data_IF_731564772446
#
_entry.id   IF_731564772446
#
_cell.length_a   1.000
_cell.length_b   1.000
_cell.length_c   1.000
_cell.angle_alpha   90.00
_cell.angle_beta   90.00
_cell.angle_gamma   90.00
#
_symmetry.space_group_name_H-M   'P 1'
#
loop_
_entity.id
_entity.type
_entity.pdbx_description
1 polymer ?
#
# COMPACT_ATOMS: atom_id res chain seq x y z
N UNK A 1 17.05 -8.13 -4.78
CA UNK A 1 17.25 -7.29 -4.82
C UNK A 1 16.24 -6.74 -4.06
N UNK A 2 16.14 -5.13 -4.30
CA UNK A 2 15.60 -4.96 -3.29
C UNK A 2 14.20 -3.33 -4.27
N UNK A 3 13.31 -3.84 -4.08
CA UNK A 3 11.70 -3.30 -5.22
C UNK A 3 12.03 -3.50 -6.57
N UNK A 4 11.72 -4.50 -7.04
CA UNK A 4 11.66 -4.98 -8.75
C UNK A 4 11.30 -4.17 -9.88
N UNK A 5 10.60 -3.15 -9.47
CA UNK A 5 10.59 -2.82 -10.52
C UNK A 5 10.97 -1.12 -10.95
N UNK A 6 12.46 -0.86 -9.68
CA UNK A 6 13.65 -0.11 -10.07
C UNK A 6 13.90 -0.22 -11.35
N UNK A 7 14.46 0.93 -12.34
CA UNK A 7 14.92 0.82 -13.47
C UNK A 7 16.10 0.14 -13.90
N UNK A 8 17.18 0.32 -12.03
CA UNK A 8 18.13 -0.59 -12.05
C UNK A 8 18.30 -2.83 -12.22
N UNK A 9 16.73 -2.62 -11.56
CA UNK A 9 16.17 -4.24 -11.28
C UNK A 9 15.25 -4.65 -12.34
N UNK A 10 14.52 -3.72 -12.94
CA UNK A 10 13.60 -3.98 -14.34
C UNK A 10 14.92 -4.90 -15.13
N UNK A 11 15.57 -4.75 -16.14
CA UNK A 11 16.47 -5.14 -16.38
C UNK A 11 17.01 -6.54 -16.37
N UNK A 12 16.87 -6.75 -15.11
CA UNK A 12 17.30 -8.01 -14.57
C UNK A 12 16.44 -9.39 -14.12
N UNK A 13 15.09 -9.32 -14.55
CA UNK A 13 14.54 -10.13 -14.70
C UNK A 13 14.77 -10.89 -16.03
N UNK A 14 14.92 -10.40 -17.07
CA UNK A 14 14.93 -11.03 -18.61
C UNK A 14 16.34 -12.19 -18.58
N UNK A 15 17.38 -11.39 -17.69
CA UNK A 15 18.80 -12.15 -17.45
C UNK A 15 19.06 -12.84 -16.70
N UNK A 16 18.40 -12.58 -15.67
CA UNK A 16 18.19 -14.08 -14.29
C UNK A 16 17.30 -15.10 -15.15
N UNK A 17 16.45 -15.33 -15.67
CA UNK A 17 15.75 -16.29 -16.58
C UNK A 17 16.51 -16.90 -17.49
N UNK A 18 16.93 -15.82 -18.16
CA UNK A 18 17.65 -17.01 -19.37
C UNK A 18 19.06 -17.52 -18.66
N UNK A 19 19.53 -17.15 -17.60
CA UNK A 19 20.48 -17.73 -17.20
C UNK A 19 20.48 -18.90 -15.74
N UNK A 20 19.08 -19.23 -15.90
CA UNK A 20 18.03 -20.07 -14.97
C UNK A 20 18.88 -19.65 -13.27
N UNK A 21 18.90 -18.82 -13.11
CA UNK A 21 19.64 -17.47 -12.04
C UNK A 21 17.96 -17.70 -10.96
N UNK A 22 18.14 -17.98 -9.45
CA UNK A 22 17.25 -17.60 -8.67
C UNK A 22 17.09 -16.90 -8.12
N UNK A 23 16.01 -15.95 -8.51
CA UNK A 23 15.95 -14.54 -7.63
C UNK A 23 15.09 -14.33 -6.62
N UNK A 24 15.27 -13.86 -5.40
CA UNK A 24 14.58 -13.15 -4.61
C UNK A 24 14.81 -11.72 -4.32
N UNK A 25 13.64 -10.67 -4.43
CA UNK A 25 13.03 -9.66 -4.31
C UNK A 25 12.61 -9.95 -2.63
N UNK A 26 13.34 -8.70 -2.55
CA UNK A 26 12.84 -8.09 -0.67
C UNK A 26 11.85 -6.74 -0.99
N UNK A 27 11.09 -6.52 -0.06
CA UNK A 27 10.18 -5.03 -0.04
C UNK A 27 10.06 -4.97 1.86
N UNK A 28 9.95 -4.01 1.88
CA UNK A 28 8.80 -3.90 3.04
C UNK A 28 7.50 -4.66 3.39
N UNK A 29 7.28 -5.14 4.16
CA UNK A 29 6.46 -6.06 4.89
C UNK A 29 4.87 -5.79 4.13
N UNK A 30 4.51 -6.76 3.57
CA UNK A 30 2.89 -7.08 3.03
C UNK A 30 1.74 -6.59 4.53
N UNK A 31 2.46 -7.17 5.66
CA UNK A 31 2.11 -7.36 7.15
C UNK A 31 3.24 -5.95 7.75
N UNK A 32 2.37 -5.54 8.09
CA UNK A 32 3.30 -4.51 9.04
C UNK A 32 2.38 -4.04 10.87
N UNK A 33 3.24 -4.08 11.61
CA UNK A 33 4.30 -3.82 11.36
C UNK A 33 5.69 -4.69 11.45
N UNK A 34 6.69 -4.56 11.85
CA UNK A 34 8.05 -5.77 11.95
C UNK A 34 8.13 -6.96 11.12
N UNK A 35 7.35 -7.01 9.77
CA UNK A 35 8.04 -7.63 8.38
C UNK A 35 8.10 -7.36 7.33
N UNK A 36 9.42 -7.79 6.89
CA UNK A 36 9.80 -7.72 5.68
C UNK A 36 9.15 -8.57 4.49
N UNK A 37 8.97 -8.57 3.72
CA UNK A 37 8.77 -9.40 2.45
C UNK A 37 10.17 -10.26 1.68
N UNK A 38 10.33 -11.15 1.95
CA UNK A 38 11.11 -11.56 0.49
C UNK A 38 10.14 -12.95 -0.63
N UNK A 39 10.23 -12.58 -1.33
CA UNK A 39 9.60 -13.31 -2.60
C UNK A 39 10.82 -14.27 -3.40
N UNK A 40 10.37 -15.23 -4.62
CA UNK A 40 10.81 -15.50 -5.54
C UNK A 40 10.11 -14.90 -6.66
N UNK A 41 11.36 -14.50 -7.87
CA UNK A 41 10.82 -13.80 -8.77
C UNK A 41 10.68 -12.29 -9.11
N UNK A 42 9.96 -12.25 -8.59
CA UNK A 42 9.05 -11.07 -7.83
C UNK A 42 8.59 -10.54 -6.44
N UNK A 43 7.53 -9.16 -6.51
CA UNK A 43 6.66 -9.14 -5.58
C UNK A 43 5.48 -8.06 -6.19
N UNK A 44 4.77 -8.09 -5.15
CA UNK A 44 3.40 -7.29 -5.78
C UNK A 44 2.32 -7.75 -6.97
N UNK A 45 2.41 -7.30 -7.50
CA UNK A 45 1.54 -7.15 -9.27
C UNK A 45 3.10 -8.35 -10.54
N UNK A 46 4.08 -8.51 -9.71
CA UNK A 46 4.82 -9.45 -10.20
C UNK A 46 4.94 -10.82 -9.23
N UNK A 47 4.59 -11.15 -7.55
CA UNK A 47 4.35 -12.22 -7.24
C UNK A 47 3.91 -13.54 -7.95
N UNK A 48 4.32 -14.36 -7.62
CA UNK A 48 3.40 -15.55 -8.35
C UNK A 48 2.48 -16.67 -7.78
N UNK A 49 2.26 -15.71 -6.15
CA UNK A 49 1.16 -16.58 -5.51
C UNK A 49 -0.05 -16.85 -6.20
N UNK A 50 -0.71 -18.34 -5.69
CA UNK A 50 -1.86 -18.43 -6.58
C UNK A 50 -2.94 -17.53 -5.97
N UNK A 51 -3.57 -17.41 -7.76
CA UNK A 51 -4.76 -16.42 -7.42
C UNK A 51 -6.50 -17.49 -7.08
N UNK A 52 -6.08 -18.46 -7.27
CA UNK A 52 -7.57 -19.37 -6.67
C UNK A 52 -7.48 -19.63 -5.54
N UNK A 53 -8.95 -18.84 -4.74
CA UNK A 53 -9.02 -18.88 -2.97
C UNK A 53 -9.58 -20.50 -2.82
N UNK A 54 -9.44 -21.12 -3.40
CA UNK A 54 -9.50 -23.27 -3.46
C UNK A 54 -8.39 -23.08 -2.91
N UNK A 55 -6.90 -23.13 -3.64
CA UNK A 55 -5.79 -23.31 -3.17
C UNK A 55 -5.32 -23.00 -2.02
N UNK A 56 -5.58 -22.03 -1.43
CA UNK A 56 -5.40 -21.13 0.19
C UNK A 56 -6.08 -22.43 0.96
N UNK A 57 -7.67 -22.28 0.71
CA UNK A 57 -8.59 -23.41 1.62
C UNK A 57 -7.74 -24.71 1.85
N UNK A 58 -7.06 -25.22 0.39
CA UNK A 58 -6.83 -26.73 0.82
C UNK A 58 -5.24 -26.86 1.39
N UNK A 59 -4.33 -26.11 0.93
CA UNK A 59 -3.41 -26.37 1.53
C UNK A 59 -3.19 -25.70 2.93
N UNK A 60 -4.05 -24.93 3.72
CA UNK A 60 -4.29 -24.30 4.99
C UNK A 60 -3.81 -25.28 6.16
N UNK A 61 -4.15 -26.53 5.94
CA UNK A 61 -3.92 -27.62 7.30
C UNK A 61 -2.59 -28.07 6.76
N UNK A 62 -1.72 -27.93 5.82
CA UNK A 62 -0.40 -27.58 5.95
C UNK A 62 0.27 -26.44 6.53
N UNK A 63 0.17 -25.57 6.40
CA UNK A 63 0.70 -24.05 6.27
C UNK A 63 0.42 -23.41 8.10
N UNK A 64 1.68 -23.30 8.30
CA UNK A 64 1.28 -22.66 10.02
C UNK A 64 0.79 -21.33 9.76
N UNK A 65 0.42 -21.30 11.40
CA UNK A 65 -0.94 -20.16 11.59
C UNK A 65 -0.31 -18.85 11.48
N UNK A 66 -0.57 -17.83 11.11
CA UNK A 66 0.22 -16.82 11.06
C UNK A 66 0.60 -16.25 12.69
N UNK A 67 1.78 -15.87 13.07
CA UNK A 67 1.77 -15.48 14.64
C UNK A 67 2.15 -13.73 14.73
N UNK A 68 2.17 -13.15 15.84
CA UNK A 68 2.38 -11.65 15.94
C UNK A 68 4.00 -11.53 15.54
N UNK A 69 4.51 -10.29 15.12
CA UNK A 69 5.66 -9.88 14.98
C UNK A 69 6.17 -9.78 15.88
N UNK A 70 7.31 -9.91 16.42
CA UNK A 70 8.60 -9.40 17.30
C UNK A 70 8.87 -8.52 17.17
N UNK A 71 9.00 -7.49 18.26
CA UNK A 71 9.42 -6.14 18.10
C UNK A 71 10.84 -5.69 17.31
N UNK A 72 10.87 -5.09 16.54
CA UNK A 72 12.45 -4.74 16.14
C UNK A 72 13.33 -3.54 16.38
N UNK A 73 12.24 -2.85 16.74
CA UNK A 73 12.71 -1.69 18.02
C UNK A 73 12.34 -0.30 16.89
N UNK A 74 11.47 0.22 16.87
CA UNK A 74 11.77 1.90 16.27
C UNK A 74 12.37 3.01 16.86
N UNK A 75 12.64 3.41 15.27
CA UNK A 75 14.34 4.31 15.65
C UNK A 75 14.20 5.36 14.93
N UNK A 76 13.44 6.39 14.97
CA UNK A 76 13.54 7.54 14.11
C UNK A 76 15.13 8.00 13.80
N UNK A 77 15.66 8.25 14.59
CA UNK A 77 16.74 8.87 14.48
C UNK A 77 17.73 8.00 13.48
N UNK A 78 17.89 6.52 13.12
CA UNK A 78 18.46 5.72 13.13
C UNK A 78 18.28 5.57 11.42
N UNK A 79 16.85 6.29 10.97
CA UNK A 79 15.93 5.86 10.05
C UNK A 79 16.64 6.74 9.03
N UNK A 80 16.35 8.18 10.28
CA UNK A 80 17.07 9.63 9.32
C UNK A 80 18.25 9.83 8.94
N UNK A 81 19.47 8.99 9.98
CA UNK A 81 20.84 8.60 9.47
C UNK A 81 21.23 8.10 8.90
N UNK A 82 20.22 6.95 7.81
CA UNK A 82 20.49 5.76 7.08
C UNK A 82 19.99 6.56 5.63
N UNK A 83 19.03 7.96 5.84
CA UNK A 83 18.50 8.24 4.26
C UNK A 83 19.06 9.88 3.70
N UNK A 84 20.10 9.97 5.22
CA UNK A 84 20.88 11.43 4.98
C UNK A 84 22.41 10.92 4.50
N UNK A 85 22.90 9.70 5.13
CA UNK A 85 23.91 9.20 4.69
C UNK A 85 24.00 8.61 3.23
N UNK A 86 23.25 7.84 2.76
CA UNK A 86 22.50 7.27 1.40
C UNK A 86 22.67 8.62 0.46
N UNK A 87 21.86 9.83 0.72
CA UNK A 87 21.37 11.22 -0.02
C UNK A 87 22.90 11.59 -0.03
N UNK A 88 23.94 11.73 1.08
CA UNK A 88 24.73 12.61 0.49
C UNK A 88 25.61 11.69 -0.21
N UNK A 89 26.05 9.93 0.01
CA UNK A 89 26.83 9.13 -0.79
C UNK A 89 26.71 9.47 -2.68
N UNK A 90 25.06 9.22 -2.68
CA UNK A 90 24.73 9.73 -4.49
C UNK A 90 24.85 11.05 -4.69
N UNK A 91 24.87 12.28 -3.65
CA UNK A 91 25.48 13.51 -4.09
C UNK A 91 26.89 13.20 -4.09
N UNK A 92 27.72 13.08 -3.43
CA UNK A 92 29.09 12.96 -3.29
C UNK A 92 29.97 12.32 -4.84
N UNK A 93 28.99 11.52 -4.99
CA UNK A 93 29.33 10.43 -6.22
C UNK A 93 28.62 10.71 -7.55
N UNK A 94 27.94 11.70 -7.50
CA UNK A 94 27.19 12.03 -8.93
C UNK A 94 27.73 12.17 -10.00
N UNK A 95 29.24 13.00 -9.93
CA UNK A 95 29.99 13.11 -10.82
C UNK A 95 30.47 11.54 -11.73
N UNK A 96 30.38 10.84 -10.97
CA UNK A 96 31.36 9.66 -11.29
C UNK A 96 30.28 8.48 -12.12
N UNK A 97 29.19 9.27 -12.28
CA UNK A 97 27.53 8.21 -12.92
C UNK A 97 26.89 9.26 -12.99
N UNK A 98 27.57 10.05 -14.10
CA UNK A 98 26.48 11.01 -14.88
C UNK A 98 24.78 10.63 -15.64
N UNK A 99 24.94 9.45 -15.45
CA UNK A 99 23.34 8.88 -16.63
C UNK A 99 22.71 8.36 -15.34
N UNK A 100 23.54 7.68 -13.88
CA UNK A 100 22.71 7.87 -13.11
C UNK A 100 21.25 8.24 -13.04
N UNK A 101 20.41 7.46 -13.16
CA UNK A 101 18.83 7.89 -12.38
C UNK A 101 18.18 7.36 -11.26
N UNK A 102 18.13 8.20 -10.38
CA UNK A 102 17.51 7.65 -9.16
C UNK A 102 15.84 6.91 -9.32
N UNK A 103 15.43 6.30 -8.73
CA UNK A 103 14.25 5.55 -8.67
C UNK A 103 13.31 6.24 -8.27
N UNK A 104 13.54 6.91 -6.89
CA UNK A 104 13.13 8.26 -6.40
C UNK A 104 12.82 9.11 -7.63
N UNK A 105 11.63 9.71 -8.17
CA UNK A 105 11.39 11.19 -8.80
C UNK A 105 11.33 12.29 -8.73
N UNK A 106 11.93 12.98 -8.00
CA UNK A 106 12.05 14.01 -7.31
C UNK A 106 13.42 14.57 -6.23
N UNK A 107 13.92 15.38 -6.76
CA UNK A 107 15.18 15.80 -5.60
C UNK A 107 15.08 16.09 -4.57
N UNK A 108 15.53 14.87 -3.26
CA UNK A 108 15.89 15.24 -2.40
C UNK A 108 14.96 15.98 -1.88
N UNK A 109 15.96 17.50 -1.52
CA UNK A 109 15.47 18.51 -1.28
C UNK A 109 14.09 19.31 -1.33
N UNK A 110 13.44 19.20 -2.29
CA UNK A 110 12.08 19.26 -2.68
C UNK A 110 11.15 18.34 -1.49
N UNK A 111 11.52 17.46 -1.35
CA UNK A 111 10.77 15.79 -0.76
C UNK A 111 10.70 16.55 0.47
N UNK A 112 11.98 16.48 1.22
CA UNK A 112 12.26 17.19 2.43
C UNK A 112 11.51 18.61 2.71
N UNK A 113 11.53 19.47 2.27
CA UNK A 113 10.49 20.85 1.95
C UNK A 113 9.36 20.52 2.24
N UNK A 114 8.86 19.51 1.44
CA UNK A 114 7.69 19.16 1.25
C UNK A 114 6.85 18.72 2.53
N UNK A 115 7.86 17.58 3.01
CA UNK A 115 7.55 17.25 4.21
C UNK A 115 8.05 17.69 5.77
N UNK A 116 8.67 19.05 5.75
CA UNK A 116 9.41 19.55 7.31
C UNK A 116 7.76 20.64 6.62
N UNK A 117 6.78 21.24 6.00
CA UNK A 117 6.25 22.06 5.46
C UNK A 117 4.48 21.38 5.83
N UNK A 118 4.46 20.06 5.85
CA UNK A 118 2.93 18.90 5.80
C UNK A 118 3.82 18.80 7.44
N UNK A 119 4.87 18.80 8.30
CA UNK A 119 4.75 18.75 9.58
C UNK A 119 4.38 19.65 10.49
N UNK A 120 4.77 21.18 9.71
CA UNK A 120 4.41 22.53 10.56
C UNK A 120 2.89 22.34 10.35
N UNK A 121 2.28 21.88 9.34
CA UNK A 121 0.60 21.69 9.54
C UNK A 121 0.33 20.39 10.21
N UNK A 122 0.52 19.31 10.47
CA UNK A 122 0.47 18.31 11.20
C UNK A 122 -0.51 18.16 12.22
N UNK A 123 -0.27 19.22 13.26
CA UNK A 123 -1.80 19.43 13.82
C UNK A 123 -3.18 20.11 13.42
N UNK A 124 -3.19 20.48 12.49
CA UNK A 124 -4.32 21.14 11.81
C UNK A 124 -4.63 20.19 11.02
N UNK A 125 -3.92 19.18 10.35
CA UNK A 125 -4.27 17.83 9.65
C UNK A 125 -5.34 17.21 10.55
N UNK A 126 -4.52 16.73 11.58
CA UNK A 126 -4.77 16.27 13.14
C UNK A 126 -6.78 16.13 13.26
N UNK A 127 -6.31 17.73 13.95
CA UNK A 127 -7.92 18.32 14.22
C UNK A 127 -9.02 18.07 12.82
N UNK A 128 -8.54 18.57 11.49
CA UNK A 128 -9.91 18.49 10.28
C UNK A 128 -9.82 16.66 10.37
N UNK A 129 -9.00 16.24 10.23
CA UNK A 129 -9.51 14.35 10.10
C UNK A 129 -10.13 14.38 11.84
N UNK A 130 -9.83 14.49 12.56
CA UNK A 130 -10.74 14.31 13.99
C UNK A 130 -11.98 14.67 13.73
N UNK A 131 -12.39 16.04 13.51
CA UNK A 131 -13.62 16.87 13.44
C UNK A 131 -14.51 15.79 12.67
N UNK A 132 -13.38 15.59 11.04
CA UNK A 132 -14.51 14.45 10.08
C UNK A 132 -14.72 12.92 11.04
N UNK A 133 -13.79 12.45 11.40
CA UNK A 133 -13.66 11.02 11.85
C UNK A 133 -15.53 10.80 13.19
N UNK A 134 -15.17 12.73 14.20
CA UNK A 134 -16.09 12.67 15.05
C UNK A 134 -17.47 12.79 14.28
N UNK A 135 -17.80 13.53 13.42
CA UNK A 135 -19.33 13.50 12.63
C UNK A 135 -19.54 12.35 12.13
N UNK A 136 -18.27 11.70 11.53
CA UNK A 136 -19.13 10.24 10.94
C UNK A 136 -19.92 9.43 12.43
N UNK A 137 -19.06 9.40 13.19
CA UNK A 137 -19.34 8.45 14.41
C UNK A 137 -20.47 9.11 14.71
N UNK A 138 -20.53 10.44 15.47
CA UNK A 138 -21.71 10.99 15.86
C UNK A 138 -22.98 10.97 15.13
N UNK A 139 -22.92 11.27 13.94
CA UNK A 139 -23.57 10.82 13.04
C UNK A 139 -24.23 9.50 12.12
N UNK A 140 -23.80 8.45 12.72
CA UNK A 140 -23.59 7.66 11.68
C UNK A 140 -23.65 7.45 10.23
N UNK A 141 -22.49 8.64 10.04
CA UNK A 141 -22.72 8.58 8.46
C UNK A 141 -22.26 7.48 7.64
N UNK A 142 -23.01 7.09 6.56
CA UNK A 142 -22.41 5.86 5.94
C UNK A 142 -21.39 6.48 4.89
N UNK A 143 -20.68 5.67 5.24
CA UNK A 143 -19.21 6.06 4.81
C UNK A 143 -18.28 5.42 3.32
N UNK A 144 -17.85 5.48 2.13
CA UNK A 144 -16.46 4.64 1.78
C UNK A 144 -15.54 5.39 2.09
N UNK A 145 -14.38 4.44 2.07
CA UNK A 145 -12.78 4.93 2.09
C UNK A 145 -12.16 4.66 0.95
N UNK A 146 -11.68 5.99 0.62
CA UNK A 146 -10.57 6.17 -0.43
C UNK A 146 -9.01 6.22 -0.17
N UNK A 147 -8.19 5.34 0.50
CA UNK A 147 -6.81 5.80 0.85
C UNK A 147 -6.17 6.08 -0.27
N UNK A 148 -5.27 6.96 -0.51
CA UNK A 148 -4.39 7.15 -1.18
C UNK A 148 -2.76 7.09 -1.88
N UNK A 149 -2.52 6.09 -2.47
CA UNK A 149 -0.94 5.94 -2.89
C UNK A 149 -0.06 7.01 -3.57
N UNK A 150 1.24 6.99 -3.23
CA UNK A 150 2.11 8.42 -3.78
C UNK A 150 2.61 7.77 -5.10
N UNK A 151 2.08 8.84 -5.99
CA UNK A 151 2.27 8.86 -7.45
C UNK A 151 3.50 8.25 -7.83
N UNK A 152 4.74 8.44 -7.03
CA UNK A 152 5.94 7.95 -7.05
C UNK A 152 6.02 6.20 -6.84
N UNK A 153 4.96 5.58 -6.13
CA UNK A 153 4.86 4.52 -6.19
C UNK A 153 4.99 3.36 -6.64
N UNK A 154 5.95 2.59 -7.27
CA UNK A 154 6.34 1.69 -8.14
C UNK A 154 4.74 0.96 -8.79
N UNK A 155 4.19 0.30 -7.71
CA UNK A 155 2.59 0.30 -7.76
C UNK A 155 1.32 0.90 -8.64
N UNK A 156 1.98 1.81 -8.41
CA UNK A 156 0.69 3.13 -9.16
C UNK A 156 1.67 3.09 -10.99
N UNK A 157 3.18 3.04 -11.06
CA UNK A 157 3.31 2.86 -12.41
C UNK A 157 3.72 2.16 -12.86
N UNK A 158 3.72 0.86 -12.91
CA UNK A 158 3.95 -0.50 -12.99
C UNK A 158 2.64 -1.67 -13.42
N UNK A 159 1.87 -1.25 -11.73
CA UNK A 159 0.88 -2.35 -11.73
C UNK A 159 -0.27 -1.63 -11.49
N UNK A 160 -0.74 -0.91 -11.96
CA UNK A 160 -1.84 -0.18 -12.06
C UNK A 160 -2.66 0.08 -13.92
N UNK A 161 -3.44 0.05 -14.03
CA UNK A 161 -4.62 0.89 -15.24
C UNK A 161 -4.51 2.45 -14.91
N UNK A 162 -4.20 3.34 -14.11
CA UNK A 162 -4.05 4.70 -14.67
C UNK A 162 -2.65 5.03 -14.35
N UNK A 163 -2.37 6.43 -15.40
CA UNK A 163 -1.41 6.51 -15.67
C UNK A 163 -0.99 7.87 -14.29
N UNK A 164 -1.83 7.99 -13.12
CA UNK A 164 -1.74 8.34 -11.90
C UNK A 164 -2.93 8.74 -10.71
N UNK A 165 -2.57 9.36 -9.66
CA UNK A 165 -2.90 9.05 -8.57
C UNK A 165 -4.66 10.01 -9.13
N UNK A 166 -4.29 10.93 -9.83
CA UNK A 166 -5.57 12.28 -10.30
C UNK A 166 -6.06 11.43 -10.97
N UNK A 167 -5.87 10.05 -11.85
CA UNK A 167 -7.15 9.51 -12.95
C UNK A 167 -7.46 8.77 -11.97
N UNK A 168 -7.41 7.68 -11.01
CA UNK A 168 -7.38 7.06 -9.98
C UNK A 168 -9.04 7.51 -9.32
N UNK A 169 -8.45 9.09 -8.71
CA UNK A 169 -9.34 9.91 -8.23
C UNK A 169 -10.19 10.37 -9.45
N UNK A 170 -10.38 10.29 -10.62
CA UNK A 170 -11.22 10.92 -11.43
C UNK A 170 -12.13 9.67 -11.79
N UNK A 171 -11.82 8.57 -12.42
CA UNK A 171 -12.59 7.45 -12.20
C UNK A 171 -13.50 6.70 -10.81
N UNK A 172 -12.87 7.07 -9.58
CA UNK A 172 -13.43 7.06 -8.47
C UNK A 172 -14.73 7.70 -8.09
N UNK A 173 -14.39 9.16 -8.15
CA UNK A 173 -15.40 10.33 -8.20
C UNK A 173 -16.29 10.52 -9.35
N UNK A 174 -16.45 9.88 -10.48
CA UNK A 174 -17.33 9.71 -11.20
C UNK A 174 -18.20 8.71 -11.01
N UNK A 175 -17.89 7.81 -10.68
CA UNK A 175 -18.43 6.08 -10.41
C UNK A 175 -19.12 6.72 -9.34
N UNK A 176 -18.35 7.30 -7.72
CA UNK A 176 -19.67 7.40 -6.68
C UNK A 176 -20.11 8.55 -6.96
N UNK A 177 -20.05 9.34 -7.69
CA UNK A 177 -21.35 10.64 -8.35
C UNK A 177 -22.46 9.42 -8.95
N UNK A 178 -22.27 8.90 -9.31
CA UNK A 178 -23.06 8.19 -11.11
C UNK A 178 -23.97 7.21 -10.07
N UNK A 179 -23.22 6.20 -8.76
CA UNK A 179 -23.85 4.79 -8.23
C UNK A 179 -23.80 4.81 -6.88
N UNK A 180 -23.21 5.84 -6.22
CA UNK A 180 -23.37 5.81 -4.83
C UNK A 180 -24.52 6.30 -4.26
N UNK A 181 -25.57 5.54 -2.89
CA UNK A 181 -26.35 5.63 -2.53
C UNK A 181 -26.48 7.09 -2.26
N UNK A 182 -27.61 8.19 -2.50
CA UNK A 182 -27.50 9.62 -1.97
C UNK A 182 -27.29 9.86 -0.90
N UNK A 183 -27.81 9.33 0.54
CA UNK A 183 -26.88 9.38 1.73
C UNK A 183 -25.78 9.19 1.76
N UNK A 184 -24.48 8.36 1.42
CA UNK A 184 -23.21 7.86 1.80
C UNK A 184 -22.30 8.86 1.38
N UNK A 185 -21.35 9.09 2.05
CA UNK A 185 -20.19 9.94 1.98
C UNK A 185 -18.70 9.20 1.35
N UNK A 186 -17.87 10.00 0.42
CA UNK A 186 -16.64 9.34 -0.02
C UNK A 186 -15.32 10.20 0.73
N UNK A 187 -14.81 9.26 1.62
CA UNK A 187 -13.63 10.06 2.45
C UNK A 187 -12.62 9.00 1.69
N UNK A 188 -11.95 10.51 1.32
CA UNK A 188 -10.22 10.39 0.69
C UNK A 188 -9.19 10.30 1.77
N UNK A 189 -8.42 9.55 1.58
CA UNK A 189 -7.91 10.13 2.93
C UNK A 189 -6.00 9.95 1.98
N UNK A 190 -5.47 11.05 2.02
CA UNK A 190 -4.27 11.29 1.77
C UNK A 190 -3.26 10.42 2.25
N UNK A 191 -1.93 10.00 1.34
CA UNK A 191 -0.92 9.41 1.49
C UNK A 191 0.07 10.21 2.45
N UNK A 192 0.23 9.63 4.01
CA UNK A 192 1.14 10.47 5.05
C UNK A 192 2.16 11.09 4.59
N UNK A 193 3.24 10.62 3.54
CA UNK A 193 4.18 11.10 2.79
C UNK A 193 4.02 11.70 1.54
N UNK A 194 2.67 12.01 1.33
CA UNK A 194 2.47 13.29 0.35
C UNK A 194 3.17 14.64 0.37
N UNK A 195 3.60 15.48 -0.33
CA UNK A 195 4.50 16.56 -0.16
C UNK A 195 2.55 17.70 -0.26
N UNK A 196 1.83 17.33 -1.13
CA UNK A 196 1.03 18.43 -1.82
C UNK A 196 1.41 18.89 -2.43
N UNK A 197 2.47 19.02 -3.04
CA UNK A 197 3.12 19.70 -4.47
C UNK A 197 2.36 19.18 -5.95
N UNK A 198 1.17 17.86 -5.64
CA UNK A 198 0.70 17.45 -6.83
C UNK A 198 -0.73 18.00 -6.16
N UNK A 199 -1.41 18.41 -5.46
CA UNK A 199 -2.76 19.26 -5.37
C UNK A 199 -4.02 18.45 -5.21
N UNK A 200 -3.77 17.24 -5.11
CA UNK A 200 -4.79 16.14 -4.91
C UNK A 200 -6.50 16.44 -4.23
N UNK A 201 -5.97 17.49 -3.08
CA UNK A 201 -7.04 17.66 -2.30
C UNK A 201 -8.10 18.95 -3.01
N UNK A 202 -7.41 19.75 -4.27
CA UNK A 202 -7.97 20.76 -4.67
C UNK A 202 -8.02 19.90 -5.88
N UNK A 203 -7.22 19.49 -6.40
CA UNK A 203 -8.43 18.03 -8.05
C UNK A 203 -9.68 17.51 -7.13
N UNK A 204 -9.75 16.95 -5.99
CA UNK A 204 -10.62 16.09 -5.48
C UNK A 204 -11.69 17.17 -5.70
N UNK A 205 -11.52 18.07 -4.68
CA UNK A 205 -12.94 18.84 -4.80
C UNK A 205 -13.02 19.51 -5.46
N UNK A 206 -12.64 20.29 -6.92
CA UNK A 206 -12.84 20.85 -8.07
C UNK A 206 -14.04 19.95 -8.67
N UNK A 207 -13.39 18.41 -8.93
CA UNK A 207 -14.04 17.78 -9.59
C UNK A 207 -15.59 17.23 -9.06
N UNK A 208 -15.61 16.88 -7.53
CA UNK A 208 -16.62 16.54 -6.92
C UNK A 208 -17.57 17.41 -7.11
N UNK A 209 -17.57 19.11 -7.38
CA UNK A 209 -18.63 20.45 -7.81
C UNK A 209 -18.82 20.12 -8.69
N UNK A 210 -17.98 19.58 -9.61
CA UNK A 210 -18.01 19.43 -11.17
C UNK A 210 -19.64 18.64 -10.99
N UNK A 211 -19.26 17.04 -10.94
CA UNK A 211 -19.77 16.24 -10.47
C UNK A 211 -21.18 16.12 -9.50
N UNK A 212 -21.58 17.70 -9.20
CA UNK A 212 -22.41 17.40 -7.96
C UNK A 212 -22.51 16.70 -6.63
N UNK A 213 -21.70 16.28 -6.17
CA UNK A 213 -21.13 15.39 -5.11
C UNK A 213 -20.30 16.24 -4.17
N UNK A 214 -20.10 17.45 -4.19
CA UNK A 214 -19.20 18.09 -3.16
C UNK A 214 -19.27 17.97 -1.80
N UNK A 215 -20.71 18.38 -1.32
CA UNK A 215 -21.01 17.94 0.05
C UNK A 215 -21.21 16.72 0.74
N UNK A 216 -20.86 15.83 -0.09
CA UNK A 216 -20.76 14.07 0.22
C UNK A 216 -19.06 13.83 0.07
N UNK A 217 -18.30 14.56 -0.32
CA UNK A 217 -16.77 14.43 -0.43
C UNK A 217 -15.77 14.92 0.60
N UNK A 218 -15.60 14.20 1.62
CA UNK A 218 -14.24 14.60 2.65
C UNK A 218 -12.98 14.52 1.80
N UNK A 219 -11.88 15.20 2.13
CA UNK A 219 -10.86 14.75 1.78
C UNK A 219 -9.90 15.28 3.17
N UNK A 220 -9.34 14.13 3.24
CA UNK A 220 -8.47 14.48 4.42
C UNK A 220 -6.97 13.77 4.59
N UNK A 221 -6.00 14.74 5.05
CA UNK A 221 -4.88 14.38 5.34
C UNK A 221 -3.91 13.60 6.50
N UNK A 222 -4.74 13.25 7.51
CA UNK A 222 -4.29 12.95 8.77
C UNK A 222 -5.56 11.54 9.15
N UNK A 223 -5.35 11.13 10.35
CA UNK A 223 -6.29 9.99 10.93
C UNK A 223 -6.04 8.90 10.79
N UNK A 224 -6.56 8.62 11.71
CA UNK A 224 -6.30 6.82 12.17
C UNK A 224 -7.12 5.79 11.56
N UNK A 225 -6.18 5.47 10.63
CA UNK A 225 -6.49 4.11 9.48
C UNK A 225 -7.74 3.42 10.25
N UNK A 226 -6.98 2.62 10.95
CA UNK A 226 -8.12 1.24 11.82
C UNK A 226 -9.31 2.03 11.94
N UNK A 227 -9.53 3.07 12.57
CA UNK A 227 -10.68 3.12 12.63
C UNK A 227 -11.86 3.61 11.63
N UNK A 228 -11.17 4.35 10.63
CA UNK A 228 -11.88 4.72 9.16
C UNK A 228 -12.21 3.55 8.79
N UNK A 229 -11.33 2.05 8.64
CA UNK A 229 -11.76 1.01 7.81
C UNK A 229 -12.76 0.29 8.78
N UNK A 230 -12.97 0.21 10.14
CA UNK A 230 -13.78 -0.52 10.82
C UNK A 230 -15.43 0.13 11.11
N UNK A 231 -15.45 1.53 10.43
CA UNK A 231 -16.86 1.64 10.27
C UNK A 231 -17.37 2.17 8.72
N UNK A 232 -16.64 2.05 7.88
CA UNK A 232 -16.77 2.01 6.06
C UNK A 232 -18.04 1.24 5.63
N UNK A 233 -18.39 1.18 4.95
CA UNK A 233 -19.30 0.67 4.36
C UNK A 233 -18.64 -0.24 2.91
N UNK A 234 -17.06 0.60 2.61
CA UNK A 234 -16.17 -0.39 1.71
C UNK A 234 -14.90 0.35 1.77
N UNK A 235 -14.12 -0.30 1.32
CA UNK A 235 -13.05 0.54 0.65
C UNK A 235 -12.40 0.52 -0.63
N UNK A 236 -11.90 1.25 -1.37
CA UNK A 236 -11.24 1.51 -2.96
C UNK A 236 -10.16 1.47 -2.32
N UNK A 237 -9.23 0.51 -3.68
CA UNK A 237 -7.57 0.69 -3.60
C UNK A 237 -7.34 0.89 -4.71
N UNK A 238 -6.31 1.19 -5.45
CA UNK A 238 -5.51 0.81 -6.16
C UNK A 238 -4.74 -0.51 -6.16
N UNK A 239 -3.31 -0.08 -5.43
CA UNK A 239 -3.20 -1.75 -5.33
C UNK A 239 -2.64 -1.58 -3.53
N UNK A 240 -2.80 -0.84 -2.89
CA UNK A 240 -2.28 -0.53 -1.55
C UNK A 240 -2.53 -1.66 -0.53
N UNK A 241 -1.09 -2.36 0.00
CA UNK A 241 -1.51 -3.10 1.11
C UNK A 241 -2.40 -2.51 2.11
N UNK A 242 -3.02 -1.51 1.94
CA UNK A 242 -3.88 -0.86 3.01
C UNK A 242 -5.44 -2.06 2.98
N UNK A 243 -5.51 -2.61 1.55
CA UNK A 243 -6.45 -3.59 1.12
C UNK A 243 -6.53 -4.71 2.15
N UNK A 244 -5.48 -5.10 2.74
CA UNK A 244 -5.03 -6.32 3.23
C UNK A 244 -5.54 -5.82 4.63
N UNK A 245 -6.02 -4.62 5.33
CA UNK A 245 -6.24 -3.69 6.13
C UNK A 245 -7.66 -3.99 6.42
N UNK A 246 -8.41 -3.40 5.36
CA UNK A 246 -9.45 -3.29 5.06
C UNK A 246 -10.42 -4.61 5.25
N UNK A 247 -9.98 -5.90 3.95
CA UNK A 247 -9.85 -7.04 4.42
C UNK A 247 -10.25 -7.80 6.10
N UNK A 248 -8.88 -7.19 6.62
CA UNK A 248 -9.02 -7.69 8.47
C UNK A 248 -9.73 -7.14 8.88
N UNK A 249 -10.45 -6.25 8.17
CA UNK A 249 -11.65 -5.39 9.39
C UNK A 249 -12.91 -5.39 8.50
N UNK A 250 -12.94 -6.95 7.74
CA UNK A 250 -14.42 -7.56 7.60
C UNK A 250 -14.70 -6.49 6.43
N UNK A 251 -14.03 -5.85 6.38
CA UNK A 251 -14.76 -4.26 4.99
C UNK A 251 -15.02 -5.06 3.68
N UNK A 252 -16.49 -4.57 2.45
CA UNK A 252 -16.24 -4.92 1.18
C UNK A 252 -14.42 -3.94 0.77
N UNK A 253 -14.40 -4.53 -0.09
CA UNK A 253 -13.31 -4.34 -0.70
C UNK A 253 -12.72 -4.32 -2.42
N UNK A 254 -12.58 -3.60 -3.17
CA UNK A 254 -12.27 -3.60 -4.19
C UNK A 254 -10.50 -2.77 -5.13
N UNK A 255 -10.07 -3.51 -5.72
CA UNK A 255 -8.71 -3.63 -6.06
C UNK A 255 -9.10 -3.16 -7.19
N UNK A 256 -8.47 -1.70 -7.54
CA UNK A 256 -8.72 -1.21 -9.21
C UNK A 256 -7.41 -1.89 -9.60
N UNK A 257 -6.37 -2.13 -9.27
CA UNK A 257 -5.25 -2.59 -10.39
C UNK A 257 -4.50 -3.72 -9.15
N UNK A 258 -3.55 -4.62 -9.99
CA UNK A 258 -2.88 -5.75 -9.16
C UNK A 258 -2.53 -5.60 -8.22
N UNK A 259 -3.08 -6.79 -7.20
CA UNK A 259 -2.97 -6.91 -5.70
C UNK A 259 -2.54 -8.24 -5.46
N UNK A 260 -2.09 -8.78 -4.66
CA UNK A 260 -1.90 -10.15 -4.23
C UNK A 260 -3.35 -11.23 -3.82
N UNK A 261 -4.04 -9.88 -2.94
CA UNK A 261 -4.97 -10.00 -2.59
C UNK A 261 -6.49 -9.84 -3.18
N UNK A 262 -5.75 -9.67 -4.65
CA UNK A 262 -7.31 -9.13 -5.32
C UNK A 262 -7.76 -10.19 -6.17
N UNK A 263 -8.33 -11.36 -5.26
CA UNK A 263 -9.00 -12.76 -5.77
C UNK A 263 -10.67 -12.34 -5.05
N UNK A 264 -11.94 -13.30 -6.00
CA UNK A 264 -12.65 -14.31 -5.38
C UNK A 264 -12.94 -14.24 -4.20
N UNK A 265 -13.62 -13.82 -3.31
CA UNK A 265 -13.97 -14.00 -1.50
C UNK A 265 -13.18 -12.93 -0.66
N UNK A 266 -11.83 -12.76 -1.19
CA UNK A 266 -11.21 -11.65 -0.79
C UNK A 266 -11.89 -10.43 -1.23
N UNK A 267 -11.93 -10.11 -2.30
CA UNK A 267 -12.25 -8.70 -2.64
C UNK A 267 -13.60 -9.03 -3.59
N UNK A 268 -13.99 -7.80 -4.20
CA UNK A 268 -14.79 -7.84 -5.55
C UNK A 268 -14.38 -7.50 -6.50
N UNK A 269 -14.91 -8.79 -7.15
CA UNK A 269 -14.74 -8.48 -8.75
C UNK A 269 -15.52 -8.59 -9.70
N UNK A 270 -16.84 -7.70 -9.28
CA UNK A 270 -17.52 -7.09 -10.52
C UNK A 270 -17.04 -5.46 -10.95
N UNK A 271 -18.13 -4.58 -11.23
CA UNK A 271 -17.36 -3.37 -11.73
C UNK A 271 -17.21 -2.33 -10.53
N UNK A 272 -17.00 -1.03 -10.48
CA UNK A 272 -16.63 -0.21 -10.06
C UNK A 272 -18.22 0.84 -9.51
N UNK A 273 -19.03 0.29 -10.90
CA UNK A 273 -20.59 0.76 -10.82
C UNK A 273 -21.12 -0.18 -9.98
N UNK A 274 -21.01 -1.17 -9.68
CA UNK A 274 -21.74 -1.97 -9.00
C UNK A 274 -21.22 -2.19 -7.24
N UNK A 275 -20.17 -1.92 -6.94
CA UNK A 275 -19.15 -2.45 -5.95
C UNK A 275 -20.23 -1.09 -5.16
N UNK A 276 -20.16 -0.17 -5.45
CA UNK A 276 -21.71 0.66 -4.34
C UNK A 276 -22.64 0.09 -3.80
N UNK A 277 -23.19 -0.62 -4.23
CA UNK A 277 -24.39 -1.07 -3.49
C UNK A 277 -24.54 -2.61 -3.38
N UNK A 278 -23.55 -3.44 -3.79
CA UNK A 278 -23.85 -5.01 -3.93
C UNK A 278 -22.12 -5.61 -3.24
N UNK A 279 -21.52 -4.78 -3.30
CA UNK A 279 -20.25 -5.09 -2.87
C UNK A 279 -20.42 -6.32 -1.37
N UNK A 280 -19.88 -6.77 -1.27
CA UNK A 280 -19.56 -8.56 -0.41
C UNK A 280 -19.02 -8.03 0.46
N UNK A 281 -19.01 -8.21 2.24
CA UNK A 281 -17.87 -8.41 2.91
C UNK A 281 -16.91 -9.56 2.81
N UNK A 282 -15.28 -9.65 2.92
CA UNK A 282 -14.84 -11.11 2.70
C UNK A 282 -15.04 -12.22 3.27
N UNK A 283 -14.56 -12.86 3.03
CA UNK A 283 -14.96 -14.45 3.51
C UNK A 283 -13.44 -14.57 4.71
N UNK A 284 -13.85 -14.87 5.71
CA UNK A 284 -12.58 -14.46 6.86
C UNK A 284 -11.74 -15.54 7.07
N UNK A 285 -12.73 -16.94 6.64
CA UNK A 285 -11.92 -18.04 6.67
C UNK A 285 -10.78 -18.35 5.54
N UNK A 286 -11.03 -17.52 4.46
CA UNK A 286 -10.42 -17.52 2.99
C UNK A 286 -8.92 -16.34 4.06
N UNK A 287 -9.52 -15.55 3.61
CA UNK A 287 -8.25 -14.27 4.20
C UNK A 287 -7.67 -14.94 5.71
N UNK A 288 -8.27 -15.67 6.22
CA UNK A 288 -6.46 -16.41 7.62
C UNK A 288 -5.85 -17.53 6.77
N UNK A 289 -6.75 -18.17 5.45
CA UNK A 289 -6.27 -19.00 4.85
C UNK A 289 -4.84 -18.54 4.24
N UNK A 290 -5.33 -17.19 3.39
CA UNK A 290 -4.30 -16.60 2.57
C UNK A 290 -3.70 -15.86 3.59
N UNK A 291 -3.73 -14.82 4.72
CA UNK A 291 -2.50 -15.01 5.68
C UNK A 291 -1.74 -15.56 6.01
N UNK A 292 -2.05 -16.79 7.08
CA UNK A 292 -1.08 -18.27 6.84
C UNK A 292 -0.27 -18.29 5.94
N UNK A 293 -0.38 -18.27 4.61
CA UNK A 293 0.09 -18.46 3.81
C UNK A 293 1.29 -17.32 2.91
N UNK A 294 0.81 -16.35 3.16
CA UNK A 294 1.51 -14.85 2.87
C UNK A 294 2.82 -14.46 3.85
N UNK A 295 2.74 -15.29 5.33
CA UNK A 295 3.22 -14.97 6.40
C UNK A 295 4.42 -15.98 6.24
N UNK A 296 4.01 -17.19 6.22
CA UNK A 296 4.67 -18.48 6.14
C UNK A 296 5.79 -18.61 5.12
N UNK A 297 5.17 -17.84 3.86
CA UNK A 297 5.94 -17.95 2.55
C UNK A 297 6.73 -16.90 1.89
N UNK A 298 6.55 -15.40 2.51
CA UNK A 298 7.17 -14.49 2.22
C UNK A 298 7.75 -13.49 3.52
N UNK A 299 6.98 -13.63 4.34
CA UNK A 299 7.21 -12.63 5.55
C UNK A 299 8.70 -13.49 6.25
N UNK A 300 9.41 -12.66 6.40
CA UNK A 300 10.87 -12.50 7.49
C UNK A 300 10.57 -11.69 8.55
N UNK A 301 10.19 -12.00 9.91
CA UNK A 301 10.07 -10.86 10.84
C UNK A 301 11.72 -9.80 11.12
N UNK A 302 11.62 -9.02 10.90
CA UNK A 302 12.70 -8.09 10.71
C UNK A 302 12.80 -6.71 10.37
N UNK A 303 13.38 -5.64 10.06
CA UNK A 303 13.32 -4.12 9.22
C UNK A 303 14.79 -4.13 8.42
N UNK A 304 14.75 -3.10 8.07
CA UNK A 304 16.07 -2.99 7.30
C UNK A 304 16.68 -1.43 7.96
N UNK A 305 16.56 -0.95 8.88
CA UNK A 305 17.04 -0.06 9.20
C UNK A 305 17.09 -0.30 10.86
N UNK A 306 17.10 -0.59 11.53
CA UNK A 306 17.09 -1.02 13.06
C UNK A 306 18.38 -1.92 13.28
N UNK A 307 19.61 -2.20 13.96
CA UNK A 307 20.75 -3.22 14.27
C UNK A 307 19.50 -4.42 14.59
N UNK A 308 18.48 -4.45 15.20
CA UNK A 308 17.87 -5.77 15.52
C UNK A 308 16.97 -6.09 14.46
N UNK A 309 16.77 -5.21 14.09
CA UNK A 309 15.57 -5.43 13.16
C UNK A 309 16.25 -6.10 11.59
N UNK A 310 17.72 -5.58 11.64
CA UNK A 310 18.63 -6.16 10.32
C UNK A 310 19.27 -7.58 10.66
N UNK A 311 19.66 -8.08 11.80
CA UNK A 311 20.12 -9.30 12.75
C UNK A 311 18.92 -10.13 12.98
N UNK A 312 17.34 -9.86 12.83
CA UNK A 312 16.43 -10.72 12.71
C UNK A 312 16.09 -11.09 10.96
N UNK A 313 16.36 -9.92 10.09
CA UNK A 313 16.16 -10.25 8.79
C UNK A 313 17.32 -11.02 8.23
N UNK A 314 18.51 -10.67 8.46
CA UNK A 314 19.57 -11.63 8.06
C UNK A 314 18.90 -13.13 8.29
N UNK A 315 18.77 -13.08 9.62
CA UNK A 315 18.39 -15.04 10.03
C UNK A 315 17.31 -15.17 9.35
N UNK A 316 16.81 -15.16 9.07
CA UNK A 316 15.24 -15.18 8.40
C UNK A 316 15.65 -15.18 7.10
N UNK A 317 16.22 -14.33 6.21
CA UNK A 317 16.71 -14.55 4.86
C UNK A 317 17.90 -15.91 4.81
N UNK A 318 18.80 -16.04 5.54
CA UNK A 318 19.68 -17.13 5.38
C UNK A 318 18.79 -18.31 5.39
N UNK A 319 18.03 -18.52 6.10
CA UNK A 319 17.18 -19.73 6.23
C UNK A 319 16.00 -20.43 5.28
N UNK A 320 15.80 -18.62 4.50
CA UNK A 320 14.65 -18.78 3.71
C UNK A 320 15.27 -19.59 2.64
N UNK A 321 16.61 -18.95 2.16
CA UNK A 321 17.71 -18.81 0.78
C UNK A 321 18.41 -20.58 0.82
N UNK A 322 18.01 -20.98 2.34
CA UNK A 322 18.78 -22.66 2.17
C UNK A 322 17.74 -23.57 2.30
N UNK A 323 16.42 -23.56 2.93
CA UNK A 323 15.72 -23.60 2.35
C UNK A 323 14.97 -24.68 0.97
N UNK A 324 15.77 -25.61 0.48
CA UNK A 324 15.71 -26.35 -0.49
C UNK A 324 14.55 -26.64 -1.20
N UNK A 325 13.30 -26.34 -1.10
CA UNK A 325 11.78 -26.27 -1.54
C UNK A 325 11.25 -25.15 -0.97
N UNK A 326 11.22 -24.37 -1.69
CA UNK A 326 9.41 -23.37 -1.63
C UNK A 326 9.19 -23.72 -3.05
#
# INVERSE_FOLDING_TARGET
>A
MFGDCREVHRHMHPVSLAAGLRVSVFEEGYLRPHWITMERYGVNGRSRMPRDPAWYVDHRKHIPRAVPGQATGYNLYERARHDIAYRMANALHAHRFPHYKSHRPKNGFQEYTGLAWRTVQKRLHEREAGKVTRDLAEHKRQYYLFPLQLNSDSQIVEHSPFDGVREAISVVLRSFAQHAPAGTWLIIKNHPLDTGLIGYRQFAKALARELGVGERLRFIDAGHLPTLLEHSRGVIVVNSTVGLSAVHHGRPLIALGAAIYSMPGLTWQGSLADFWTQAESPDQFLYQSFLDYVMHHTQINGDFYTKTGIEMAVKGAVARLEAAHD
#
